data_IF_361187078480
#
_entry.id   IF_361187078480
#
_cell.length_a   1.000
_cell.length_b   1.000
_cell.length_c   1.000
_cell.angle_alpha   90.00
_cell.angle_beta   90.00
_cell.angle_gamma   90.00
#
_symmetry.space_group_name_H-M   'P 1'
#
loop_
_entity.id
_entity.type
_entity.pdbx_description
1 polymer ?
#
# COMPACT_ATOMS: atom_id res chain seq x y z
N UNK A 1 19.74 -9.64 -11.61
CA UNK A 1 20.06 -8.46 -10.87
C UNK A 1 18.94 -8.11 -10.08
N UNK A 2 19.31 -8.70 -8.38
CA UNK A 2 17.74 -8.41 -7.58
C UNK A 2 17.24 -6.96 -7.20
N UNK A 3 16.21 -6.67 -7.70
CA UNK A 3 15.51 -5.39 -7.54
C UNK A 3 14.62 -5.14 -6.85
N UNK A 4 14.33 -6.18 -5.55
CA UNK A 4 13.15 -6.01 -4.39
C UNK A 4 13.83 -5.42 -3.88
N UNK A 5 14.92 -4.85 -2.87
CA UNK A 5 15.63 -4.56 -2.26
C UNK A 5 15.71 -3.09 -2.33
N UNK A 6 15.29 -2.17 -2.93
CA UNK A 6 15.51 -0.54 -3.07
C UNK A 6 14.12 0.04 -2.96
N UNK A 7 12.65 -0.26 -2.74
CA UNK A 7 11.69 0.50 -2.71
C UNK A 7 11.32 1.02 -1.00
N UNK A 8 12.27 1.47 -0.41
CA UNK A 8 12.54 2.35 0.94
C UNK A 8 12.63 3.82 -0.18
N UNK A 9 11.94 4.41 0.70
CA UNK A 9 11.82 5.98 0.27
C UNK A 9 13.13 6.44 0.72
N UNK A 10 13.69 7.48 -0.51
CA UNK A 10 15.06 7.74 -0.05
C UNK A 10 15.07 8.83 1.26
N UNK A 11 13.33 9.87 1.66
CA UNK A 11 13.43 10.55 2.44
C UNK A 11 13.00 9.91 3.86
N UNK A 12 12.33 8.31 3.92
CA UNK A 12 12.30 7.56 5.24
C UNK A 12 13.93 6.83 5.12
N UNK A 13 14.45 6.68 4.50
CA UNK A 13 15.56 5.95 4.58
C UNK A 13 16.61 6.70 4.92
N UNK A 14 16.54 8.00 4.95
CA UNK A 14 17.77 9.78 5.84
C UNK A 14 16.44 9.97 7.04
N UNK A 15 15.64 9.37 7.37
CA UNK A 15 14.26 10.11 8.12
C UNK A 15 14.39 11.47 8.05
N UNK A 16 14.01 12.20 6.89
CA UNK A 16 13.57 13.22 6.55
C UNK A 16 12.48 13.68 6.28
N UNK A 17 11.98 14.66 6.29
CA UNK A 17 10.46 15.57 5.36
C UNK A 17 11.00 15.14 3.94
N UNK A 18 10.20 15.73 2.78
CA UNK A 18 10.41 16.08 1.77
C UNK A 18 10.46 17.22 1.56
N UNK A 19 9.69 18.18 2.65
CA UNK A 19 9.83 19.84 2.39
C UNK A 19 11.33 20.27 3.45
N UNK A 20 12.46 18.84 3.60
CA UNK A 20 13.62 19.19 4.43
C UNK A 20 14.55 19.83 3.41
N UNK A 21 15.50 20.96 4.12
CA UNK A 21 16.77 21.37 3.73
C UNK A 21 17.70 20.72 3.44
N UNK A 22 18.10 21.24 2.18
CA UNK A 22 19.83 20.65 2.15
C UNK A 22 20.70 20.42 3.45
N UNK A 23 20.61 21.07 4.79
CA UNK A 23 21.40 21.29 5.85
C UNK A 23 20.86 20.32 6.68
N UNK A 24 19.54 19.76 6.36
CA UNK A 24 18.75 18.91 7.59
C UNK A 24 19.36 17.54 6.82
N UNK A 25 19.19 17.52 5.65
CA UNK A 25 19.53 16.08 4.78
C UNK A 25 21.25 15.77 5.25
N UNK A 26 22.35 16.68 5.22
CA UNK A 26 23.84 16.58 5.98
C UNK A 26 23.65 16.07 7.48
N UNK A 27 22.73 17.05 7.47
CA UNK A 27 22.60 16.24 9.43
C UNK A 27 22.35 15.28 9.45
N UNK A 28 21.23 14.54 8.80
CA UNK A 28 21.00 12.90 8.89
C UNK A 28 21.38 12.22 8.52
N UNK A 29 22.21 12.33 7.33
CA UNK A 29 23.28 11.45 7.06
C UNK A 29 24.20 11.54 7.97
N UNK A 30 24.73 11.97 8.43
CA UNK A 30 26.13 12.49 9.30
C UNK A 30 25.49 11.26 10.76
N UNK A 31 24.42 11.65 11.02
CA UNK A 31 23.87 11.09 12.20
C UNK A 31 23.90 9.31 11.74
N UNK A 32 23.38 9.67 10.81
CA UNK A 32 22.93 8.06 10.30
C UNK A 32 24.10 7.00 9.80
N UNK A 33 25.37 7.91 9.01
CA UNK A 33 26.66 7.13 8.83
C UNK A 33 26.96 6.78 9.90
N UNK A 34 27.19 7.63 11.06
CA UNK A 34 27.83 6.82 12.22
C UNK A 34 27.26 6.07 13.13
N UNK A 35 25.36 5.85 13.20
CA UNK A 35 25.08 4.56 13.46
C UNK A 35 24.95 3.19 12.51
N UNK A 36 25.55 3.35 11.55
CA UNK A 36 25.46 2.20 10.54
C UNK A 36 26.98 2.04 10.06
N UNK A 37 27.95 2.32 10.84
CA UNK A 37 29.20 2.18 10.36
C UNK A 37 29.57 1.05 10.72
N UNK A 38 30.42 0.10 10.06
CA UNK A 38 31.15 -1.52 10.03
C UNK A 38 31.93 -1.54 11.34
N UNK A 39 32.59 -0.37 11.81
CA UNK A 39 33.26 -0.50 12.98
C UNK A 39 32.31 -0.66 14.42
N UNK A 40 31.58 -0.12 14.32
CA UNK A 40 30.69 -0.55 15.66
C UNK A 40 29.32 -1.47 15.33
N UNK A 41 29.50 -2.04 14.44
CA UNK A 41 28.26 -2.92 14.27
C UNK A 41 28.95 -4.47 13.76
N UNK A 42 30.24 -4.74 14.86
CA UNK A 42 30.97 -5.56 14.39
C UNK A 42 30.35 -7.18 14.12
N UNK A 43 28.74 -7.18 14.93
CA UNK A 43 28.21 -8.28 15.08
C UNK A 43 27.34 -8.37 13.92
N UNK A 44 26.91 -7.73 12.96
CA UNK A 44 26.19 -7.50 11.82
C UNK A 44 26.90 -6.38 10.92
N UNK A 45 28.07 -6.84 10.26
CA UNK A 45 28.74 -5.92 9.10
C UNK A 45 28.36 -5.72 8.19
N UNK A 46 27.88 -7.00 7.75
CA UNK A 46 27.25 -7.20 6.15
C UNK A 46 26.06 -6.33 6.04
N UNK A 47 25.36 -6.01 7.12
CA UNK A 47 23.81 -5.43 7.07
C UNK A 47 24.38 -3.93 7.33
N UNK A 48 25.20 -3.77 8.16
CA UNK A 48 25.60 -2.04 8.70
C UNK A 48 26.21 -1.52 7.54
N UNK A 49 27.06 -2.82 6.48
CA UNK A 49 26.99 -2.37 5.16
C UNK A 49 26.93 -1.99 4.02
N UNK A 50 25.29 -2.63 3.52
CA UNK A 50 23.89 -2.20 2.78
C UNK A 50 23.33 -1.30 3.23
N UNK A 51 23.17 -1.29 4.52
CA UNK A 51 22.41 0.14 5.02
C UNK A 51 23.47 1.76 4.87
N UNK A 52 24.46 1.15 5.19
CA UNK A 52 25.51 2.49 4.72
C UNK A 52 25.64 2.70 3.16
N UNK A 53 25.41 1.90 2.14
CA UNK A 53 25.41 1.84 0.97
C UNK A 53 23.79 2.51 0.54
N UNK A 54 23.16 2.16 0.82
CA UNK A 54 21.70 2.90 0.57
C UNK A 54 21.55 4.09 1.39
N UNK A 55 21.99 4.38 2.15
CA UNK A 55 22.19 5.88 3.11
C UNK A 55 23.19 6.75 2.06
N UNK A 56 23.63 6.47 1.32
CA UNK A 56 25.29 7.13 0.97
C UNK A 56 24.67 7.29 -0.88
N UNK A 57 23.79 6.16 -1.20
CA UNK A 57 22.85 6.61 -2.29
C UNK A 57 22.11 7.23 -2.37
N UNK A 58 20.87 7.53 -1.43
CA UNK A 58 20.33 8.60 -0.85
C UNK A 58 20.45 9.64 -1.17
N UNK A 59 21.58 10.06 0.05
CA UNK A 59 22.40 11.30 -0.06
C UNK A 59 22.77 12.04 -0.94
N UNK A 60 23.88 10.89 -2.06
CA UNK A 60 23.97 11.47 -3.58
C UNK A 60 22.70 12.19 -4.75
N UNK A 61 21.23 10.77 -4.70
CA UNK A 61 20.08 11.54 -5.36
C UNK A 61 19.18 12.99 -4.40
N UNK A 62 19.40 13.36 -3.47
CA UNK A 62 18.63 14.19 -2.77
C UNK A 62 19.94 15.58 -2.93
N UNK A 63 21.06 15.15 -2.72
CA UNK A 63 22.05 16.53 -2.56
C UNK A 63 21.83 17.50 -3.88
N UNK A 64 21.80 16.31 -5.35
CA UNK A 64 21.72 16.75 -6.72
C UNK A 64 20.57 17.28 -7.19
N UNK A 65 20.26 18.71 -7.61
CA UNK A 65 18.97 18.88 -7.36
C UNK A 65 18.01 18.65 -8.90
N UNK A 66 19.36 18.11 -9.60
CA UNK A 66 18.42 17.51 -10.82
C UNK A 66 17.86 15.86 -10.48
N UNK A 67 18.66 15.30 -9.70
CA UNK A 67 18.05 13.71 -9.68
C UNK A 67 17.06 14.39 -8.77
N UNK A 68 16.83 15.23 -7.19
CA UNK A 68 16.06 15.04 -6.64
C UNK A 68 14.77 15.36 -7.38
N UNK A 69 15.04 16.66 -8.30
CA UNK A 69 13.60 17.09 -9.22
C UNK A 69 12.83 15.62 -9.96
N UNK A 70 13.67 14.87 -10.54
CA UNK A 70 13.66 13.67 -11.21
C UNK A 70 12.85 12.27 -10.19
N UNK A 71 13.50 11.89 -9.19
CA UNK A 71 13.34 11.19 -8.15
C UNK A 71 11.90 11.62 -7.37
N UNK A 72 11.30 13.38 -6.90
CA UNK A 72 10.39 14.27 -6.36
C UNK A 72 9.30 13.69 -7.65
N UNK A 73 9.22 13.69 -9.21
CA UNK A 73 8.46 13.56 -10.14
C UNK A 73 8.00 12.34 -9.83
N UNK A 74 9.04 11.32 -10.15
CA UNK A 74 8.03 9.55 -10.09
C UNK A 74 7.50 9.53 -8.62
N UNK A 75 8.27 9.68 -7.68
CA UNK A 75 7.13 9.70 -5.76
C UNK A 75 6.02 10.18 -6.08
N UNK A 76 5.91 11.39 -6.56
CA UNK A 76 4.42 12.09 -6.35
C UNK A 76 3.50 11.38 -7.46
N UNK A 77 4.21 10.78 -8.70
CA UNK A 77 3.14 9.59 -9.40
C UNK A 77 2.75 8.74 -8.74
N UNK A 78 4.04 7.83 -8.05
CA UNK A 78 3.58 6.84 -7.33
C UNK A 78 2.40 7.03 -6.28
N UNK A 79 2.46 8.07 -5.48
CA UNK A 79 1.45 8.62 -4.51
C UNK A 79 -0.17 8.59 -4.93
N UNK A 80 0.17 9.19 -6.29
CA UNK A 80 -1.41 9.73 -6.78
C UNK A 80 -1.64 8.39 -7.29
N UNK A 81 -0.83 7.68 -8.19
CA UNK A 81 -1.53 6.02 -8.31
C UNK A 81 -2.07 5.54 -7.43
N UNK A 82 -1.45 5.24 -6.21
CA UNK A 82 -1.53 4.55 -4.90
C UNK A 82 -3.03 5.35 -4.43
N UNK A 83 -3.01 6.74 -4.37
CA UNK A 83 -4.67 7.13 -4.09
C UNK A 83 -5.54 6.92 -4.99
N UNK A 84 -5.60 7.16 -6.71
CA UNK A 84 -6.82 6.37 -7.47
C UNK A 84 -6.65 5.25 -7.04
N UNK A 85 -5.49 4.00 -7.11
CA UNK A 85 -5.87 2.68 -6.57
C UNK A 85 -6.99 2.23 -5.53
N UNK A 86 -6.58 3.39 -4.55
CA UNK A 86 -7.52 3.25 -3.38
C UNK A 86 -9.09 4.07 -3.31
N UNK A 87 -9.34 4.55 -3.90
CA UNK A 87 -10.31 5.28 -4.37
C UNK A 87 -11.20 3.92 -5.12
N UNK A 88 -10.64 3.57 -6.52
CA UNK A 88 -11.33 2.68 -7.52
C UNK A 88 -11.58 1.35 -6.41
N UNK A 89 -11.06 0.80 -5.42
CA UNK A 89 -11.06 0.01 -4.45
C UNK A 89 -11.74 0.26 -3.73
N UNK A 90 -12.39 1.77 -3.00
CA UNK A 90 -13.08 1.70 -2.06
C UNK A 90 -14.45 1.49 -3.35
N UNK A 91 -14.48 2.07 -4.38
CA UNK A 91 -15.72 2.30 -5.02
C UNK A 91 -16.03 0.65 -5.40
N UNK A 92 -15.18 -0.20 -5.56
CA UNK A 92 -15.57 -1.76 -5.77
C UNK A 92 -15.75 -2.26 -4.43
N UNK A 93 -15.43 -2.08 -3.50
CA UNK A 93 -15.59 -2.58 -1.71
C UNK A 93 -17.11 -2.31 -1.87
N UNK A 94 -17.68 -0.57 -2.02
CA UNK A 94 -18.87 -0.29 -2.22
C UNK A 94 -20.31 -1.40 -3.20
N UNK A 95 -19.54 -1.16 -4.19
CA UNK A 95 -20.80 -1.87 -5.54
C UNK A 95 -20.75 -3.89 -5.06
N UNK A 96 -19.79 -4.63 -4.56
CA UNK A 96 -19.49 -5.72 -4.00
C UNK A 96 -20.60 -6.08 -2.57
N UNK A 97 -20.42 -5.07 -1.63
CA UNK A 97 -22.02 -5.08 -0.80
C UNK A 97 -23.02 -4.95 -0.77
N UNK A 98 -23.67 -4.50 -2.31
CA UNK A 98 -24.86 -4.91 -2.28
C UNK A 98 -25.39 -6.26 -2.88
N UNK A 99 -24.38 -6.50 -3.93
CA UNK A 99 -24.51 -7.78 -4.59
C UNK A 99 -25.18 -9.13 -4.08
N UNK A 100 -24.56 -9.39 -3.04
CA UNK A 100 -24.57 -10.21 -2.11
C UNK A 100 -26.43 -10.26 -1.61
N UNK A 101 -26.58 -9.13 -0.89
CA UNK A 101 -27.82 -8.42 -0.89
C UNK A 101 -28.82 -8.74 -1.60
N UNK A 102 -28.93 -8.42 -2.80
CA UNK A 102 -30.09 -8.85 -3.86
C UNK A 102 -29.84 -10.54 -3.91
N UNK A 103 -29.32 -10.94 -3.73
CA UNK A 103 -28.99 -12.23 -4.37
C UNK A 103 -29.90 -13.25 -3.11
N UNK A 104 -29.27 -12.85 -1.97
CA UNK A 104 -30.36 -13.18 -0.79
C UNK A 104 -32.02 -12.92 -0.62
N UNK A 105 -32.21 -11.64 -1.16
CA UNK A 105 -33.25 -11.15 -1.29
C UNK A 105 -34.35 -11.97 -2.72
N UNK A 106 -33.51 -12.11 -3.56
CA UNK A 106 -33.88 -13.20 -4.55
C UNK A 106 -34.68 -14.62 -4.34
N UNK A 107 -33.06 -15.70 -3.39
CA UNK A 107 -33.57 -16.58 -2.73
C UNK A 107 -34.70 -16.44 -1.76
N UNK A 108 -34.78 -15.72 -1.00
CA UNK A 108 -36.29 -15.60 -0.33
C UNK A 108 -37.86 -15.05 -0.84
N UNK A 109 -37.35 -14.48 -1.70
CA UNK A 109 -38.67 -14.38 -2.71
C UNK A 109 -38.87 -15.74 -3.52
N UNK A 110 -37.64 -16.08 -3.90
CA UNK A 110 -38.44 -17.61 -4.56
C UNK A 110 -38.38 -18.57 -3.70
N UNK A 111 -38.45 -18.73 -2.07
CA UNK A 111 -38.42 -19.67 -1.35
C UNK A 111 -39.85 -19.48 -0.75
N UNK A 112 -40.44 -18.16 -0.52
CA UNK A 112 -41.30 -17.41 -0.38
C UNK A 112 -42.88 -18.07 -1.18
N UNK A 113 -42.93 -17.19 -2.46
CA UNK A 113 -43.35 -18.29 -3.82
C UNK A 113 -43.68 -19.63 -3.78
N UNK A 114 -42.17 -20.32 -3.61
CA UNK A 114 -42.69 -21.75 -4.04
C UNK A 114 -43.47 -22.16 -2.41
N UNK A 115 -43.09 -22.15 -1.21
CA UNK A 115 -43.65 -22.76 -0.09
C UNK A 115 -45.18 -22.12 -0.12
N UNK A 116 -45.79 -20.81 -0.50
CA UNK A 116 -47.06 -20.56 -0.76
C UNK A 116 -47.67 -21.51 -1.98
N UNK A 117 -47.28 -21.70 -3.03
CA UNK A 117 -47.32 -22.23 -4.18
C UNK A 117 -47.63 -23.82 -3.76
N UNK A 118 -46.95 -24.50 -2.78
CA UNK A 118 -46.57 -25.61 -2.59
C UNK A 118 -48.26 -25.56 -1.34
N UNK A 119 -48.75 -25.05 -0.66
CA UNK A 119 -49.94 -24.67 0.59
C UNK A 119 -50.55 -24.64 -0.39
N UNK A 120 -50.60 -23.81 -1.39
CA UNK A 120 -51.87 -23.84 -2.69
C UNK A 120 -52.46 -25.30 -2.85
N UNK A 121 -51.34 -25.99 -3.79
CA UNK A 121 -51.04 -27.48 -4.02
C UNK A 121 -52.22 -28.49 -3.09
N UNK A 122 -51.32 -28.64 -1.63
CA UNK A 122 -51.52 -29.05 -0.64
C UNK A 122 -53.61 -29.22 -0.32
N UNK A 123 -53.71 -27.43 -0.52
CA UNK A 123 -54.96 -27.09 -0.11
C UNK A 123 -56.27 -27.99 -1.25
N UNK A 124 -55.30 -27.76 -2.41
CA UNK A 124 -56.51 -28.18 -3.93
C UNK A 124 -56.81 -29.35 -3.41
N UNK A 125 -55.98 -30.37 -3.10
CA UNK A 125 -56.44 -31.83 -2.50
C UNK A 125 -56.48 -32.29 -1.57
N UNK A 126 -57.07 -31.19 -0.83
CA UNK A 126 -57.50 -31.33 0.36
C UNK A 126 -59.18 -30.85 0.50
N UNK A 127 -59.67 -30.63 -1.13
CA UNK A 127 -61.44 -30.78 -1.23
C UNK A 127 -61.46 -31.69 -1.98
N UNK A 128 -63.00 -32.67 -1.18
CA UNK A 128 -63.69 -33.93 -1.51
C UNK A 128 -64.26 -33.13 -2.92
#
# INVERSE_FOLDING_TARGET
>A
MNTEENDLDLYELLGVNYNSTKEEIDKAYRRKAIKFHPDKNRDNVEAATKFFHQISAAYKTLTDPQKKLEYDKIHKAKIESKKRFEKLDAKRKALKEGNWICYIMLIVIYLVTYINLLLKNLKKERKP
#
